data_IF_961459672951
#
_entry.id   IF_961459672951
#
_cell.length_a   1.000
_cell.length_b   1.000
_cell.length_c   1.000
_cell.angle_alpha   90.00
_cell.angle_beta   90.00
_cell.angle_gamma   90.00
#
_symmetry.space_group_name_H-M   'P 1'
#
loop_
_entity.id
_entity.type
_entity.pdbx_description
1 polymer ?
#
# COMPACT_ATOMS: atom_id res chain seq x y z
N UNK A 1 -10.02 6.95 16.22
CA UNK A 1 -9.76 7.93 15.06
C UNK A 1 -9.07 8.20 14.87
N UNK A 2 -7.96 8.96 15.55
CA UNK A 2 -6.64 8.95 15.09
C UNK A 2 -5.85 7.98 14.27
N UNK A 3 -6.39 6.72 14.81
CA UNK A 3 -5.35 5.81 14.55
C UNK A 3 -5.62 5.30 13.11
N UNK A 4 -7.35 5.80 12.64
CA UNK A 4 -7.59 5.66 10.95
C UNK A 4 -6.64 6.02 9.91
N UNK A 5 -6.59 7.60 10.33
CA UNK A 5 -5.95 8.61 9.88
C UNK A 5 -4.46 8.27 9.87
N UNK A 6 -3.78 7.75 10.11
CA UNK A 6 -2.56 7.30 9.99
C UNK A 6 -2.38 6.97 8.81
N UNK A 7 -2.80 5.52 8.54
CA UNK A 7 -2.19 5.16 6.54
C UNK A 7 -2.97 5.93 5.93
N UNK A 8 -4.19 5.95 5.85
CA UNK A 8 -4.90 7.23 5.02
C UNK A 8 -4.28 8.79 4.75
N UNK A 9 -3.66 9.14 5.76
CA UNK A 9 -2.73 9.94 5.87
C UNK A 9 -1.67 10.04 4.85
N UNK A 10 -0.94 8.89 5.59
CA UNK A 10 0.75 8.72 4.85
C UNK A 10 0.38 8.30 3.29
N UNK A 11 -0.71 7.38 3.11
CA UNK A 11 -1.28 7.51 1.39
C UNK A 11 -1.29 8.93 1.02
N UNK A 12 -1.90 9.82 1.09
CA UNK A 12 -2.41 10.74 0.74
C UNK A 12 -1.07 12.00 0.88
N UNK A 13 -0.34 12.03 1.99
CA UNK A 13 1.11 12.35 1.44
C UNK A 13 1.69 11.95 0.70
N UNK A 14 1.59 10.41 0.62
CA UNK A 14 2.43 9.60 -0.62
C UNK A 14 1.72 10.47 -2.01
N UNK A 15 0.70 10.64 -1.85
CA UNK A 15 -0.01 10.80 -3.34
C UNK A 15 0.72 12.33 -3.30
N UNK A 16 0.53 13.11 -2.63
CA UNK A 16 1.13 14.53 -2.67
C UNK A 16 2.05 15.02 -3.26
N UNK A 17 2.87 13.51 -2.47
CA UNK A 17 4.26 13.79 -3.04
C UNK A 17 5.03 13.50 -4.30
N UNK A 18 4.02 12.54 -4.95
CA UNK A 18 4.26 12.23 -6.65
C UNK A 18 3.81 13.42 -7.22
N UNK A 19 3.35 14.43 -7.08
CA UNK A 19 3.75 15.86 -7.61
C UNK A 19 4.87 16.95 -7.93
N UNK A 20 5.95 15.97 -7.62
CA UNK A 20 7.34 15.99 -8.10
C UNK A 20 6.96 16.17 -9.54
N UNK A 21 8.31 16.96 -10.25
CA UNK A 21 8.70 16.84 -11.76
C UNK A 21 8.40 15.09 -11.73
N UNK A 22 7.56 15.46 -12.91
CA UNK A 22 6.72 14.41 -14.07
C UNK A 22 8.22 13.88 -14.95
N UNK A 23 9.61 14.17 -14.99
CA UNK A 23 10.67 14.14 -15.99
C UNK A 23 10.75 12.31 -16.09
N UNK A 24 10.47 11.49 -15.43
CA UNK A 24 10.32 10.57 -15.87
C UNK A 24 8.99 9.76 -16.66
N UNK A 25 8.29 10.30 -16.71
CA UNK A 25 6.87 9.89 -17.32
C UNK A 25 7.44 8.97 -18.79
N UNK A 26 8.16 9.38 -20.06
CA UNK A 26 8.35 8.41 -20.43
C UNK A 26 8.65 6.82 -20.12
N UNK A 27 9.04 6.61 -19.13
CA UNK A 27 8.98 5.41 -18.54
C UNK A 27 8.25 4.42 -18.23
N UNK A 28 6.25 5.40 -18.07
CA UNK A 28 5.27 4.92 -17.32
C UNK A 28 4.37 3.92 -17.94
N UNK A 29 5.37 3.13 -19.19
CA UNK A 29 4.45 2.01 -20.35
C UNK A 29 4.15 0.44 -19.03
N UNK A 30 5.09 0.45 -17.92
CA UNK A 30 4.49 -0.65 -17.36
C UNK A 30 2.98 -1.52 -16.89
N UNK A 31 3.11 -2.74 -16.50
CA UNK A 31 2.27 -2.50 -15.55
C UNK A 31 2.59 -2.26 -13.95
N UNK A 32 1.74 -2.15 -13.00
CA UNK A 32 1.69 -1.68 -11.31
C UNK A 32 2.18 -3.46 -11.01
N UNK A 33 3.55 -3.16 -10.51
CA UNK A 33 4.05 -4.14 -9.69
C UNK A 33 3.70 -4.43 -7.98
N UNK A 34 4.19 -5.43 -7.54
CA UNK A 34 4.37 -5.38 -6.12
C UNK A 34 5.30 -3.98 -5.39
N UNK A 35 6.32 -3.90 -6.13
CA UNK A 35 7.25 -3.04 -5.08
C UNK A 35 6.31 -1.53 -5.80
N UNK A 36 5.59 -1.08 -6.86
CA UNK A 36 5.38 0.00 -7.33
C UNK A 36 3.96 0.35 -6.13
N UNK A 37 3.43 -0.47 -5.68
CA UNK A 37 2.22 -0.26 -4.67
C UNK A 37 3.05 0.08 -3.59
N UNK A 38 3.82 -1.01 -3.16
CA UNK A 38 4.54 -0.93 -1.68
C UNK A 38 5.24 0.62 -1.40
N UNK A 39 5.67 1.38 -2.65
CA UNK A 39 6.76 2.25 -2.76
C UNK A 39 5.86 3.41 -2.22
N UNK A 40 3.92 3.31 -1.71
CA UNK A 40 3.27 4.22 -1.94
C UNK A 40 3.55 4.73 -0.99
N UNK A 41 3.72 3.71 0.38
CA UNK A 41 3.92 3.83 1.79
C UNK A 41 5.55 4.03 2.30
N UNK A 42 5.44 4.86 2.94
CA UNK A 42 7.13 5.11 3.57
C UNK A 42 7.58 3.72 4.17
N UNK A 43 8.59 3.29 3.96
CA UNK A 43 9.00 2.27 5.06
C UNK A 43 9.74 2.81 6.11
N UNK A 44 8.65 2.12 7.29
CA UNK A 44 8.83 2.93 8.51
C UNK A 44 8.79 1.48 9.29
N UNK A 45 9.40 1.51 10.22
CA UNK A 45 9.38 0.41 10.68
C UNK A 45 7.84 0.07 11.58
N UNK A 46 6.67 1.18 11.86
CA UNK A 46 5.52 0.80 12.18
C UNK A 46 4.46 -0.02 11.05
N UNK A 47 4.76 0.62 9.67
CA UNK A 47 4.07 0.19 8.48
C UNK A 47 4.83 -1.41 8.04
N UNK A 48 5.88 -1.67 8.23
CA UNK A 48 6.19 -2.93 8.35
C UNK A 48 5.94 -3.72 9.37
N UNK A 49 6.09 -3.18 11.00
CA UNK A 49 5.74 -4.64 11.74
C UNK A 49 3.78 -4.60 11.67
N UNK A 50 3.09 -3.69 11.40
CA UNK A 50 1.68 -3.88 10.87
C UNK A 50 1.53 -4.79 9.93
N UNK A 51 2.39 -4.54 8.75
CA UNK A 51 1.83 -6.06 7.62
C UNK A 51 2.58 -7.00 7.91
N UNK A 52 3.35 -7.39 8.91
CA UNK A 52 4.03 -8.83 9.39
C UNK A 52 3.18 -8.97 10.09
N UNK A 53 2.24 -8.45 10.90
CA UNK A 53 1.34 -9.14 11.74
C UNK A 53 -0.02 -9.80 10.99
N UNK A 54 -0.56 -8.96 9.71
CA UNK A 54 -1.15 -8.56 8.71
C UNK A 54 -0.85 -10.61 7.99
N UNK A 55 0.40 -10.12 7.66
CA UNK A 55 1.36 -11.72 7.05
C UNK A 55 0.68 -13.33 8.19
N UNK A 56 0.89 -12.60 9.16
CA UNK A 56 0.93 -14.08 10.28
C UNK A 56 -0.64 -14.28 10.47
N UNK A 57 -1.35 -13.72 10.28
CA UNK A 57 -3.10 -13.99 10.28
C UNK A 57 -3.54 -14.52 8.96
N UNK A 58 -2.69 -13.74 8.07
CA UNK A 58 -3.35 -14.55 6.66
C UNK A 58 -2.67 -15.21 5.73
N UNK A 59 -2.30 -16.36 6.18
CA UNK A 59 -1.19 -17.13 5.61
C UNK A 59 -1.60 -17.63 3.99
N UNK A 60 -3.13 -16.97 3.64
CA UNK A 60 -3.20 -17.28 2.27
C UNK A 60 -2.97 -15.93 1.32
N UNK A 61 -2.47 -15.09 1.92
CA UNK A 61 -2.15 -13.77 1.65
C UNK A 61 -0.60 -12.92 1.35
N UNK A 62 0.58 -14.64 1.68
CA UNK A 62 1.76 -13.96 1.84
C UNK A 62 2.82 -13.76 0.80
N UNK A 63 2.15 -13.86 -0.74
CA UNK A 63 2.66 -13.49 -1.75
C UNK A 63 2.04 -12.07 -2.20
N UNK A 64 3.34 -11.46 -3.05
CA UNK A 64 3.22 -10.36 -3.19
C UNK A 64 2.23 -9.98 -4.77
N UNK A 65 2.61 -11.57 -5.63
CA UNK A 65 1.27 -11.22 -6.69
C UNK A 65 0.11 -11.23 -6.21
N UNK A 66 -0.50 -12.15 -5.15
CA UNK A 66 -1.70 -12.32 -4.64
C UNK A 66 -1.96 -10.97 -3.91
N UNK A 67 -1.21 -10.29 -3.34
CA UNK A 67 -2.05 -9.08 -2.92
C UNK A 67 -2.15 -8.18 -3.71
N UNK A 68 -1.32 -7.97 -4.61
CA UNK A 68 -1.17 -6.83 -5.75
C UNK A 68 -2.96 -6.95 -6.20
N UNK A 69 -3.10 -8.40 -6.98
CA UNK A 69 -4.38 -8.68 -7.60
C UNK A 69 -5.32 -8.70 -6.53
N UNK A 70 -5.68 -8.52 -5.24
CA UNK A 70 -6.48 -8.26 -4.48
C UNK A 70 -6.79 -6.18 -4.31
N UNK A 71 -5.79 -5.78 -4.85
CA UNK A 71 -5.72 -4.28 -4.32
C UNK A 71 -5.88 -3.63 -5.65
N UNK A 72 -5.38 -4.22 -6.79
CA UNK A 72 -5.66 -2.99 -7.81
C UNK A 72 -5.60 -4.28 -9.63
N UNK A 73 -6.73 -3.30 -9.96
CA UNK A 73 -7.37 -4.51 -11.01
C UNK A 73 -6.33 -4.57 -12.24
N UNK A 74 -6.37 -6.00 -13.24
CA UNK A 74 -5.53 -6.14 -13.98
C UNK A 74 -4.41 -5.43 -14.98
N UNK A 75 -5.29 -4.44 -15.24
CA UNK A 75 -4.94 -3.35 -16.12
C UNK A 75 -4.49 -2.03 -15.42
N UNK A 76 -4.01 -1.90 -14.63
CA UNK A 76 -3.75 -0.87 -13.57
C UNK A 76 -2.04 -0.55 -14.21
N UNK A 77 -1.80 0.52 -14.02
CA UNK A 77 -0.29 0.67 -14.82
C UNK A 77 0.25 1.01 -13.36
N UNK A 78 1.49 1.39 -13.27
CA UNK A 78 2.47 1.78 -12.60
C UNK A 78 2.67 3.65 -12.44
N UNK A 79 1.98 4.10 -13.10
CA UNK A 79 2.25 5.61 -13.27
C UNK A 79 0.95 6.15 -12.78
N UNK A 80 -0.04 4.97 -12.90
CA UNK A 80 -1.77 5.54 -12.85
C UNK A 80 -2.01 6.51 -11.55
N UNK A 81 -2.18 7.70 -11.81
CA UNK A 81 -2.36 8.49 -10.74
C UNK A 81 -3.74 8.20 -10.31
N UNK A 82 -4.82 7.33 -11.48
CA UNK A 82 -6.14 6.79 -11.54
C UNK A 82 -6.32 6.01 -10.11
N UNK A 83 -4.98 5.13 -10.37
CA UNK A 83 -5.14 4.23 -9.22
C UNK A 83 -5.37 4.51 -8.05
N UNK A 84 -4.23 5.49 -7.24
CA UNK A 84 -4.39 5.78 -6.40
C UNK A 84 -5.24 6.26 -5.43
N UNK A 85 -5.96 7.13 -6.88
CA UNK A 85 -7.64 7.50 -6.42
C UNK A 85 -8.47 6.56 -6.11
N UNK A 86 -8.61 5.15 -6.67
CA UNK A 86 -9.61 3.67 -6.62
C UNK A 86 -9.13 3.43 -5.52
N UNK A 87 -7.82 3.79 -5.13
CA UNK A 87 -7.38 3.07 -3.44
C UNK A 87 -8.19 3.84 -2.63
N UNK A 88 -7.96 4.76 -2.67
CA UNK A 88 -8.56 5.97 -1.87
C UNK A 88 -10.14 5.36 -1.56
N UNK A 89 -10.43 5.15 -2.77
CA UNK A 89 -12.10 5.30 -2.75
C UNK A 89 -12.26 3.84 -2.13
N UNK A 90 -11.28 2.82 -2.38
CA UNK A 90 -11.11 2.03 -1.84
C UNK A 90 -11.53 1.32 -0.64
N UNK A 91 -10.29 2.33 0.14
CA UNK A 91 -10.41 2.31 1.50
C UNK A 91 -11.14 2.71 2.53
N UNK A 92 -11.96 3.58 1.55
CA UNK A 92 -12.94 4.49 2.35
C UNK A 92 -14.10 3.57 2.27
N UNK A 93 -14.42 2.70 0.94
CA UNK A 93 -15.24 1.74 0.99
C UNK A 93 -15.22 0.72 2.24
N UNK A 94 -13.87 0.44 2.31
CA UNK A 94 -13.83 -0.84 3.54
C UNK A 94 -14.18 -0.05 4.58
N UNK A 95 -13.60 0.86 5.29
CA UNK A 95 -14.30 1.56 6.75
C UNK A 95 -15.78 1.50 6.51
N UNK A 96 -16.43 1.68 5.10
CA UNK A 96 -18.49 2.02 5.63
C UNK A 96 -18.49 0.74 5.54
N UNK A 97 -18.24 -0.30 4.80
CA UNK A 97 -18.67 -1.81 4.57
C UNK A 97 -18.16 -2.74 6.58
N UNK A 98 -17.66 -1.83 7.05
CA UNK A 98 -17.29 -3.15 8.11
C UNK A 98 -15.42 -3.77 8.07
N UNK A 99 -15.10 -3.33 6.52
CA UNK A 99 -14.00 -4.64 5.96
C UNK A 99 -12.76 -3.87 6.74
N UNK A 100 -12.67 -4.10 8.43
CA UNK A 100 -11.69 -3.21 8.85
C UNK A 100 -10.66 -4.85 9.69
N UNK A 101 -9.62 -4.84 10.08
CA UNK A 101 -8.75 -5.50 11.05
C UNK A 101 -7.92 -4.78 11.87
N UNK A 102 -7.77 -5.37 13.09
CA UNK A 102 -6.94 -4.68 14.21
C UNK A 102 -5.75 -5.07 14.39
N UNK A 103 -5.02 -4.25 13.67
CA UNK A 103 -3.35 -4.89 14.19
C UNK A 103 -2.52 -4.22 15.01
N UNK A 104 -1.96 -4.21 16.25
CA UNK A 104 -1.22 -3.54 17.18
C UNK A 104 -2.00 -2.70 17.72
N UNK A 105 -3.10 -2.86 17.96
CA UNK A 105 -4.22 -1.85 18.53
C UNK A 105 -4.27 -1.00 17.30
N UNK A 106 -4.50 -0.55 16.47
CA UNK A 106 -4.46 0.41 15.28
C UNK A 106 -6.17 -0.62 14.54
N UNK A 107 -6.85 0.09 13.76
CA UNK A 107 -8.25 -0.63 13.43
C UNK A 107 -7.45 0.35 11.29
N UNK A 108 -7.25 -0.85 10.92
CA UNK A 108 -7.05 -0.33 9.63
C UNK A 108 -8.34 -1.34 8.61
N UNK A 109 -8.24 -0.49 7.45
CA UNK A 109 -9.14 -1.14 6.40
C UNK A 109 -8.19 -2.49 5.83
N UNK A 110 -8.84 -3.47 5.37
CA UNK A 110 -8.07 -4.53 4.79
C UNK A 110 -7.43 -4.19 3.37
N UNK A 111 -7.85 -3.00 2.91
CA UNK A 111 -6.59 -2.63 1.80
C UNK A 111 -5.32 -2.11 2.65
N UNK A 112 -5.54 -1.15 3.32
CA UNK A 112 -4.58 -0.63 3.99
C UNK A 112 -3.59 -1.72 4.80
N UNK A 113 -4.06 -2.60 5.21
CA UNK A 113 -3.37 -3.64 5.91
C UNK A 113 -2.79 -4.68 5.11
N UNK A 114 -3.37 -4.84 3.59
CA UNK A 114 -2.76 -5.12 2.70
C UNK A 114 -1.25 -4.42 2.01
N UNK A 115 -1.53 -3.19 2.09
CA UNK A 115 -1.15 -2.39 1.58
C UNK A 115 0.42 -2.50 2.72
N UNK A 116 0.26 -2.21 3.57
CA UNK A 116 1.17 -2.65 4.82
C UNK A 116 2.00 -4.11 4.45
N UNK A 117 1.05 -5.04 4.05
CA UNK A 117 1.80 -6.13 3.85
C UNK A 117 2.81 -6.45 2.60
N UNK A 118 2.63 -5.69 1.72
CA UNK A 118 3.23 -5.60 0.23
C UNK A 118 4.38 -4.94 1.26
N UNK A 119 4.83 -4.07 1.92
CA UNK A 119 5.38 -2.85 2.49
C UNK A 119 6.75 -3.96 2.94
N UNK A 120 5.82 -4.67 3.76
CA UNK A 120 7.00 -5.69 4.69
C UNK A 120 7.60 -6.91 4.06
N UNK A 121 6.63 -7.07 3.07
CA UNK A 121 7.86 -8.50 1.42
C UNK A 121 9.12 -7.60 1.37
N UNK A 122 8.40 -6.48 0.94
CA UNK A 122 9.56 -5.46 -0.25
C UNK A 122 11.07 -5.21 0.72
N UNK A 123 12.36 -5.93 -0.43
CA UNK A 123 13.27 -5.40 0.76
C UNK A 123 13.38 -3.51 1.20
N UNK A 124 13.60 -3.43 1.62
CA UNK A 124 14.30 -2.38 2.85
C UNK A 124 15.60 -1.71 1.32
N UNK A 125 15.36 -1.28 0.25
CA UNK A 125 16.44 -1.12 -0.47
C UNK A 125 17.44 0.27 -0.07
N UNK A 126 17.30 0.60 1.10
CA UNK A 126 17.98 1.97 1.63
C UNK A 126 18.91 1.13 2.46
N UNK A 127 18.87 0.22 2.91
CA UNK A 127 20.19 -1.27 3.64
C UNK A 127 20.89 -1.74 2.77
N UNK A 128 21.28 -1.50 1.05
CA UNK A 128 21.53 -2.66 0.53
C UNK A 128 22.99 -2.09 0.37
N UNK A 129 23.72 -0.54 0.99
CA UNK A 129 24.56 -0.62 0.41
C UNK A 129 25.62 -0.63 1.51
N UNK A 130 25.48 -1.47 2.44
CA UNK A 130 26.50 -1.82 3.47
C UNK A 130 27.31 -2.91 3.06
#
# INVERSE_FOLDING_TARGET
>A
MKRRAFVVRTLMLAAAGALGPPLTGCVGGGDMTAADLAAWLPHEEAVVRLGREYLGSHPGETEPAALLKLLVPAAARADDAAARERMLVQVRADYAAGRTVMLSGWVLSVSEARLCALAALEPDEGTSGS
#
